data_IF_421033751847
#
_entry.id   IF_421033751847
#
_cell.length_a   1.000
_cell.length_b   1.000
_cell.length_c   1.000
_cell.angle_alpha   90.00
_cell.angle_beta   90.00
_cell.angle_gamma   90.00
#
_symmetry.space_group_name_H-M   'P 1'
#
loop_
_entity.id
_entity.type
_entity.pdbx_description
1 polymer ?
#
# COMPACT_ATOMS: atom_id res chain seq x y z
N UNK A 1 23.60 -44.07 -14.28
CA UNK A 1 23.77 -43.70 -13.16
C UNK A 1 24.23 -42.36 -13.05
N UNK A 2 24.15 -41.28 -11.63
CA UNK A 2 24.35 -39.99 -11.92
C UNK A 2 23.27 -39.63 -13.03
N UNK A 3 22.97 -38.07 -12.26
CA UNK A 3 22.55 -37.24 -10.94
C UNK A 3 20.71 -36.46 -10.97
N UNK A 4 19.86 -37.13 -10.59
CA UNK A 4 18.63 -36.97 -10.51
C UNK A 4 18.71 -35.63 -9.09
N UNK A 5 19.33 -35.48 -8.05
CA UNK A 5 19.37 -34.27 -6.85
C UNK A 5 19.07 -32.97 -7.66
N UNK A 6 20.33 -32.86 -8.49
CA UNK A 6 20.40 -31.62 -9.12
C UNK A 6 19.43 -30.49 -9.49
N UNK A 7 18.65 -31.62 -10.58
CA UNK A 7 17.51 -31.22 -11.23
C UNK A 7 16.34 -30.64 -10.00
N UNK A 8 16.21 -31.13 -9.27
CA UNK A 8 14.99 -31.00 -7.64
C UNK A 8 15.32 -29.98 -7.44
N UNK A 9 17.12 -29.86 -6.54
CA UNK A 9 17.33 -28.63 -5.69
C UNK A 9 17.06 -27.62 -6.48
N UNK A 10 17.44 -27.21 -7.97
CA UNK A 10 16.88 -25.67 -8.97
C UNK A 10 15.26 -25.57 -8.80
N UNK A 11 14.64 -26.37 -9.13
CA UNK A 11 13.21 -26.28 -8.46
C UNK A 11 13.05 -25.98 -7.43
N UNK A 12 13.14 -26.73 -6.28
CA UNK A 12 13.06 -26.14 -5.29
C UNK A 12 13.72 -24.38 -4.63
N UNK A 13 14.65 -24.47 -5.26
CA UNK A 13 15.67 -23.09 -5.42
C UNK A 13 14.24 -21.61 -5.86
N UNK A 14 14.42 -22.24 -6.68
CA UNK A 14 12.95 -21.30 -8.05
C UNK A 14 11.74 -20.94 -7.23
N UNK A 15 11.16 -22.28 -6.39
CA UNK A 15 10.35 -21.57 -6.09
C UNK A 15 10.53 -20.88 -4.66
N UNK A 16 11.22 -21.29 -3.88
CA UNK A 16 11.74 -20.56 -2.78
C UNK A 16 11.49 -18.97 -3.04
N UNK A 17 12.46 -19.13 -3.93
CA UNK A 17 12.42 -17.26 -4.55
C UNK A 17 11.49 -16.61 -4.79
N UNK A 18 9.92 -17.28 -5.64
CA UNK A 18 9.34 -16.94 -5.97
C UNK A 18 8.35 -16.54 -4.43
N UNK A 19 8.37 -17.43 -3.66
CA UNK A 19 7.95 -17.46 -2.64
C UNK A 19 8.23 -16.05 -1.75
N UNK A 20 9.70 -15.90 -1.79
CA UNK A 20 10.01 -14.99 -0.76
C UNK A 20 10.06 -13.14 -1.52
N UNK A 21 9.21 -13.38 -2.59
CA UNK A 21 9.11 -11.63 -3.23
C UNK A 21 7.32 -11.47 -2.14
N UNK A 22 7.04 -11.72 -1.23
CA UNK A 22 5.83 -11.14 -0.91
C UNK A 22 6.40 -10.83 0.77
N UNK A 23 7.00 -9.53 1.07
CA UNK A 23 6.28 -8.83 2.04
C UNK A 23 7.13 -7.23 2.09
N UNK A 24 8.04 -7.03 1.40
CA UNK A 24 8.95 -5.64 2.06
C UNK A 24 8.64 -4.39 0.99
N UNK A 25 7.70 -4.68 0.02
CA UNK A 25 7.36 -3.20 -1.40
C UNK A 25 6.32 -2.43 -0.51
N UNK A 26 5.62 -2.71 0.39
CA UNK A 26 5.04 -1.66 1.10
C UNK A 26 5.68 -0.88 2.25
N UNK A 27 7.22 -1.18 2.33
CA UNK A 27 7.87 -0.67 3.48
C UNK A 27 9.26 0.27 2.29
N UNK A 28 8.96 -0.08 1.16
CA UNK A 28 9.93 0.84 0.08
C UNK A 28 9.16 2.52 -0.08
N UNK A 29 8.30 2.59 -0.08
CA UNK A 29 7.13 4.11 -0.39
C UNK A 29 7.19 4.75 1.15
N UNK A 30 7.22 4.33 2.25
CA UNK A 30 6.68 4.89 3.97
C UNK A 30 7.79 6.01 3.90
N UNK A 31 7.36 6.98 4.07
CA UNK A 31 8.28 8.18 4.65
C UNK A 31 8.72 7.86 6.42
N UNK A 32 10.15 7.47 6.24
CA UNK A 32 10.75 7.70 7.56
C UNK A 32 10.59 9.00 8.28
N UNK A 33 9.10 9.28 8.90
CA UNK A 33 8.88 10.90 9.41
C UNK A 33 10.11 11.36 10.24
N UNK A 34 11.24 11.21 10.08
CA UNK A 34 11.87 12.15 11.09
C UNK A 34 11.29 13.48 11.99
N UNK A 35 10.62 13.52 12.66
CA UNK A 35 9.41 14.32 12.81
C UNK A 35 8.73 15.32 12.11
N UNK A 36 7.57 15.37 11.70
CA UNK A 36 7.09 16.59 11.59
C UNK A 36 7.54 17.99 11.70
N UNK A 37 6.88 19.14 11.69
CA UNK A 37 7.32 20.27 12.31
C UNK A 37 6.85 20.72 13.41
N UNK A 38 5.98 19.92 14.04
CA UNK A 38 6.02 19.35 15.40
C UNK A 38 6.76 18.80 16.24
N UNK A 39 7.48 17.65 15.62
CA UNK A 39 8.11 16.93 16.23
C UNK A 39 7.48 15.72 17.51
N UNK A 40 5.80 16.04 16.85
CA UNK A 40 5.30 14.70 17.72
C UNK A 40 5.01 13.73 16.66
N UNK A 41 5.04 12.55 17.51
CA UNK A 41 4.21 11.11 16.39
C UNK A 41 2.55 11.40 16.16
N UNK A 42 2.70 11.13 15.48
CA UNK A 42 0.99 11.28 14.42
C UNK A 42 -0.24 10.12 15.80
N UNK A 43 -1.11 11.19 16.53
CA UNK A 43 -1.32 10.02 16.97
C UNK A 43 -2.99 9.90 16.64
N UNK A 44 -3.68 9.78 15.84
CA UNK A 44 -4.43 9.44 14.71
C UNK A 44 -4.38 7.87 15.24
N UNK A 45 -5.74 7.16 15.57
CA UNK A 45 -5.85 6.02 15.89
C UNK A 45 -5.43 5.50 14.27
N UNK A 46 -5.01 3.95 13.98
CA UNK A 46 -4.95 3.45 12.52
C UNK A 46 -5.81 2.27 13.05
N UNK A 47 -6.59 1.52 12.01
CA UNK A 47 -7.20 0.52 12.14
C UNK A 47 -7.44 0.09 10.50
N UNK A 48 -7.11 -1.86 10.82
CA UNK A 48 -7.19 -2.19 9.78
C UNK A 48 -8.80 -2.39 9.36
N UNK A 49 -8.47 -2.61 7.84
CA UNK A 49 -10.27 -2.95 7.46
C UNK A 49 -10.62 -4.22 7.73
N UNK A 50 -10.05 -5.17 7.95
CA UNK A 50 -10.39 -6.59 8.42
C UNK A 50 -10.71 -6.84 9.69
N UNK A 51 -10.44 -5.87 10.80
CA UNK A 51 -11.00 -5.70 12.25
C UNK A 51 -11.86 -4.75 12.19
N UNK A 52 -12.07 -4.32 11.14
CA UNK A 52 -13.34 -2.82 11.27
C UNK A 52 -14.64 -3.22 10.65
N UNK A 53 -15.52 -3.80 11.39
CA UNK A 53 -16.95 -3.88 11.05
C UNK A 53 -17.56 -2.13 10.69
N UNK A 54 -18.65 -2.17 9.97
CA UNK A 54 -19.66 -1.00 9.64
C UNK A 54 -20.27 -0.63 10.96
N UNK A 55 -20.71 -1.60 11.99
CA UNK A 55 -20.90 -0.83 13.39
C UNK A 55 -19.97 -0.47 13.88
N UNK A 56 -19.36 -0.81 14.18
CA UNK A 56 -17.99 -0.39 14.99
C UNK A 56 -17.40 0.84 14.61
N UNK A 57 -17.75 1.39 13.51
CA UNK A 57 -17.02 2.37 12.33
C UNK A 57 -17.79 3.45 12.89
N UNK A 58 -19.40 3.19 12.54
CA UNK A 58 -20.56 4.36 13.04
C UNK A 58 -20.21 4.40 14.32
N UNK A 59 -20.26 3.63 15.46
CA UNK A 59 -20.10 3.89 16.86
C UNK A 59 -19.33 4.84 17.40
N UNK A 60 -17.95 4.16 16.96
CA UNK A 60 -16.82 4.77 17.53
C UNK A 60 -16.01 5.90 16.41
N UNK A 61 -16.23 6.07 15.54
CA UNK A 61 -15.59 7.02 14.53
C UNK A 61 -16.42 8.05 13.63
N UNK A 62 -17.33 7.32 13.53
CA UNK A 62 -18.19 8.33 12.08
C UNK A 62 -18.37 9.62 12.47
N UNK A 63 -18.66 10.21 13.42
CA UNK A 63 -19.35 11.18 14.32
C UNK A 63 -18.15 12.02 15.34
N UNK A 64 -17.73 11.40 15.93
CA UNK A 64 -16.70 11.83 17.18
C UNK A 64 -15.13 12.34 16.58
N UNK A 65 -14.54 11.04 16.41
CA UNK A 65 -13.07 11.19 15.92
C UNK A 65 -12.30 10.74 14.85
N UNK A 66 -11.76 11.34 14.41
CA UNK A 66 -10.80 10.70 13.19
C UNK A 66 -10.37 9.71 13.27
N UNK A 67 -10.30 9.00 12.19
CA UNK A 67 -9.23 7.43 11.88
C UNK A 67 -8.60 6.79 10.73
N UNK A 68 -7.52 6.39 10.21
CA UNK A 68 -7.28 6.09 9.61
C UNK A 68 -7.15 4.48 9.34
N UNK A 69 -8.23 4.44 8.34
CA UNK A 69 -8.07 2.76 8.05
C UNK A 69 -7.21 2.32 6.71
N UNK A 70 -7.05 1.32 7.49
CA UNK A 70 -5.44 0.43 6.43
C UNK A 70 -5.65 -0.40 5.61
N UNK A 71 -5.51 -1.26 5.17
CA UNK A 71 -5.76 -2.64 4.23
C UNK A 71 -6.60 -2.89 3.37
N UNK A 72 -7.05 -1.20 2.73
CA UNK A 72 -7.98 -1.50 1.48
C UNK A 72 -7.84 -1.39 -0.19
N UNK A 73 -7.52 -2.86 0.17
CA UNK A 73 -7.68 -3.47 -1.11
C UNK A 73 -6.28 -3.03 -2.14
N UNK A 74 -5.12 -4.10 -1.62
CA UNK A 74 -4.00 -3.75 -2.72
C UNK A 74 -4.59 -3.98 -4.22
N UNK A 75 -5.04 -4.90 -4.63
CA UNK A 75 -5.48 -4.84 -6.10
C UNK A 75 -6.40 -3.22 -6.91
N UNK A 76 -6.70 -2.52 -5.38
CA UNK A 76 -7.57 -1.52 -5.94
C UNK A 76 -6.21 -0.05 -6.01
N UNK A 77 -5.68 -0.81 -4.91
CA UNK A 77 -4.13 0.66 -5.07
C UNK A 77 -3.61 0.44 -6.46
N UNK A 78 -3.43 -0.95 -6.98
CA UNK A 78 -2.42 -0.90 -8.31
C UNK A 78 -3.37 0.20 -9.56
N UNK A 79 -4.83 -0.13 -9.21
CA UNK A 79 -5.19 0.65 -10.59
C UNK A 79 -5.30 1.91 -9.80
N UNK A 80 -5.08 2.45 -9.20
CA UNK A 80 -5.31 3.91 -8.73
C UNK A 80 -3.49 4.50 -8.90
N UNK A 81 -2.64 3.73 -8.69
CA UNK A 81 -0.85 3.94 -8.43
C UNK A 81 -1.03 4.14 -10.13
N UNK A 82 -1.01 3.22 -10.79
CA UNK A 82 -0.80 3.47 -12.57
C UNK A 82 -1.56 4.31 -12.87
N UNK A 83 -3.36 4.93 -12.68
CA UNK A 83 -3.85 6.21 -13.28
C UNK A 83 -3.52 6.94 -12.87
N UNK A 84 -2.75 7.64 -11.63
CA UNK A 84 -2.20 8.24 -11.07
C UNK A 84 -0.60 8.91 -11.16
N UNK A 85 -0.57 7.66 -11.87
CA UNK A 85 1.20 7.66 -12.33
C UNK A 85 1.36 9.44 -13.03
N UNK A 86 2.40 9.97 -13.04
CA UNK A 86 2.75 11.40 -13.71
C UNK A 86 2.74 11.30 -14.96
N UNK A 87 3.41 10.16 -15.85
CA UNK A 87 3.34 10.11 -17.23
C UNK A 87 1.76 10.00 -17.23
N UNK A 88 1.06 8.80 -16.90
CA UNK A 88 -0.45 8.79 -17.42
C UNK A 88 -1.49 10.45 -17.09
N UNK A 89 -1.07 10.82 -16.05
CA UNK A 89 -1.55 12.13 -15.71
C UNK A 89 -1.69 12.98 -16.45
N UNK A 90 -0.36 13.11 -17.05
CA UNK A 90 0.07 14.14 -18.06
C UNK A 90 -0.34 13.93 -19.69
N UNK A 91 -0.15 12.29 -19.88
CA UNK A 91 -0.79 11.89 -21.60
C UNK A 91 -2.49 12.31 -21.25
N UNK A 92 -3.01 12.21 -20.57
CA UNK A 92 -4.79 11.80 -20.22
C UNK A 92 -4.82 13.35 -19.86
N UNK A 93 -4.31 14.37 -19.38
CA UNK A 93 -4.86 15.32 -18.76
C UNK A 93 -3.74 16.77 -19.46
N UNK A 94 -2.92 16.65 -19.27
CA UNK A 94 -1.60 17.55 -19.55
C UNK A 94 -2.02 18.94 -20.21
N UNK A 95 -3.28 18.77 -21.18
CA UNK A 95 -3.19 19.69 -21.76
C UNK A 95 -4.81 20.56 -21.40
N UNK A 96 -5.50 19.93 -20.37
CA UNK A 96 -6.80 20.45 -19.68
C UNK A 96 -6.43 21.53 -18.80
N UNK A 97 -6.84 22.98 -18.57
CA UNK A 97 -6.83 23.85 -17.77
C UNK A 97 -7.67 22.84 -16.37
N UNK A 98 -6.75 23.45 -15.37
CA UNK A 98 -6.82 22.75 -13.67
C UNK A 98 -7.33 23.77 -12.91
N UNK A 99 -8.45 24.50 -12.37
CA UNK A 99 -8.57 24.93 -11.22
C UNK A 99 -7.69 24.55 -9.79
N UNK A 100 -6.75 25.14 -9.52
CA UNK A 100 -5.77 24.86 -7.91
C UNK A 100 -7.05 25.66 -7.00
N UNK A 101 -7.35 24.82 -6.32
CA UNK A 101 -7.72 25.46 -4.89
C UNK A 101 -6.90 26.15 -4.50
N UNK A 102 -7.03 27.66 -3.54
CA UNK A 102 -6.05 28.33 -3.25
C UNK A 102 -6.86 28.14 -1.46
#
# INVERSE_FOLDING_TARGET
MFSKPFLTVTLLAAIALVLAEDDDQDRKYGWKVSGGPSGRDCNVQKVDIKDLSLERFKDEFQSSRPVIITGLGEARNVKFREASARDAMLDRYGRREITLST
#
